data_IF_410560906282
#
_entry.id   IF_410560906282
#
_cell.length_a   1.000
_cell.length_b   1.000
_cell.length_c   1.000
_cell.angle_alpha   90.00
_cell.angle_beta   90.00
_cell.angle_gamma   90.00
#
_symmetry.space_group_name_H-M   'P 1'
#
loop_
_entity.id
_entity.type
_entity.pdbx_description
1 polymer ?
#
# COMPACT_ATOMS: atom_id res chain seq x y z
N UNK A 1 -7.41 6.00 -8.83
CA UNK A 1 -7.26 7.04 -8.96
C UNK A 1 -8.51 8.00 -9.38
N UNK A 2 -9.66 7.49 -10.20
CA UNK A 2 -10.65 7.81 -10.28
C UNK A 2 -11.45 7.90 -9.45
N UNK A 3 -12.13 8.99 -9.34
CA UNK A 3 -13.46 9.79 -8.42
C UNK A 3 -14.17 9.29 -8.32
N UNK A 4 -14.91 8.67 -9.68
CA UNK A 4 -16.20 7.95 -9.77
C UNK A 4 -16.10 6.55 -8.74
N UNK A 5 -15.33 6.19 -8.40
CA UNK A 5 -15.14 4.62 -8.21
C UNK A 5 -14.69 5.29 -6.70
N UNK A 6 -13.79 6.03 -5.94
CA UNK A 6 -12.97 6.18 -4.85
C UNK A 6 -13.34 7.74 -4.42
N UNK A 7 -14.14 8.06 -3.31
CA UNK A 7 -14.33 9.17 -3.16
C UNK A 7 -12.77 9.69 -1.71
N UNK A 8 -12.36 10.60 -2.36
CA UNK A 8 -11.29 11.41 -1.95
C UNK A 8 -9.91 9.93 -2.87
N UNK A 9 -9.92 10.30 -3.87
CA UNK A 9 -8.73 8.60 -4.43
C UNK A 9 -7.19 9.34 -4.21
N UNK A 10 -6.71 10.35 -3.96
CA UNK A 10 -5.62 10.78 -3.77
C UNK A 10 -5.33 10.29 -2.24
N UNK A 11 -6.23 10.06 -1.30
CA UNK A 11 -6.23 10.23 0.47
C UNK A 11 -5.61 8.70 0.01
N UNK A 12 -4.87 8.07 1.61
CA UNK A 12 -4.60 6.75 1.88
C UNK A 12 -6.15 6.48 2.98
N UNK A 13 -7.17 5.19 2.60
CA UNK A 13 -7.71 5.43 3.28
C UNK A 13 -8.30 3.59 3.61
N UNK A 14 -7.44 3.35 4.26
CA UNK A 14 -7.61 1.65 4.67
C UNK A 14 -9.03 0.88 3.84
N UNK A 15 -9.92 1.73 5.41
CA UNK A 15 -11.37 1.52 5.49
C UNK A 15 -12.03 1.30 4.20
N UNK A 16 -11.16 1.59 3.00
CA UNK A 16 -12.14 1.01 1.76
C UNK A 16 -12.38 -0.14 1.35
N UNK A 17 -11.66 -0.76 2.17
CA UNK A 17 -11.23 -2.34 1.87
C UNK A 17 -11.81 -3.30 2.99
N UNK A 18 -12.04 -2.47 3.66
CA UNK A 18 -13.53 -3.05 4.88
C UNK A 18 -13.95 -4.26 4.17
N UNK A 19 -14.68 -5.39 5.02
CA UNK A 19 -15.37 -6.44 4.34
C UNK A 19 -16.99 -5.70 3.83
N UNK A 20 -17.35 -4.57 4.73
CA UNK A 20 -18.76 -3.58 4.85
C UNK A 20 -18.30 -2.78 3.21
N UNK A 21 -17.67 -2.42 2.91
CA UNK A 21 -17.14 -1.17 1.67
C UNK A 21 -16.85 -1.83 0.55
N UNK A 22 -16.22 -3.41 0.83
CA UNK A 22 -16.05 -4.40 -0.39
C UNK A 22 -17.34 -4.94 -0.99
N UNK A 23 -18.39 -5.22 -0.39
CA UNK A 23 -20.21 -5.80 -0.74
C UNK A 23 -20.53 -4.85 -1.73
N UNK A 24 -20.25 -3.80 -1.88
CA UNK A 24 -20.41 -2.34 -2.96
C UNK A 24 -19.21 -2.15 -3.99
N UNK A 25 -18.05 -2.51 -4.35
CA UNK A 25 -16.89 -2.48 -4.76
C UNK A 25 -17.28 -2.81 -6.30
N UNK A 26 -17.52 -2.00 -7.34
CA UNK A 26 -17.46 -2.26 -8.14
C UNK A 26 -16.44 -3.24 -9.26
N UNK A 27 -16.40 -4.29 -9.60
CA UNK A 27 -15.53 -5.15 -10.43
C UNK A 27 -14.22 -4.33 -11.24
N UNK A 28 -13.33 -4.73 -11.21
CA UNK A 28 -12.31 -4.55 -11.92
C UNK A 28 -12.26 -3.19 -11.88
N UNK A 29 -12.51 -2.41 -10.76
CA UNK A 29 -12.12 -1.20 -10.61
C UNK A 29 -10.95 -1.02 -9.55
N UNK A 30 -10.08 -2.12 -9.18
CA UNK A 30 -9.05 -2.72 -8.63
C UNK A 30 -8.15 -3.45 -8.86
N UNK A 31 -6.95 -3.01 -9.58
CA UNK A 31 -6.10 -4.36 -10.29
C UNK A 31 -5.00 -4.26 -9.99
N UNK A 32 -4.33 -4.54 -8.35
CA UNK A 32 -3.07 -3.90 -8.71
C UNK A 32 -1.88 -5.29 -9.31
N UNK A 33 -2.49 -6.24 -9.21
CA UNK A 33 -2.06 -7.79 -9.66
C UNK A 33 -2.17 -8.17 -10.93
N UNK A 34 -3.06 -6.80 -11.74
CA UNK A 34 -3.65 -8.08 -13.07
C UNK A 34 -4.85 -8.71 -12.87
N UNK A 35 -5.62 -8.68 -13.88
CA UNK A 35 -6.99 -10.10 -14.16
C UNK A 35 -6.81 -10.98 -15.34
N UNK A 36 -7.23 -12.10 -15.67
CA UNK A 36 -7.32 -12.71 -16.46
C UNK A 36 -5.92 -13.76 -16.50
N UNK A 37 -5.17 -14.99 -17.45
CA UNK A 37 -4.73 -15.47 -18.03
C UNK A 37 -3.44 -14.76 -17.74
N UNK A 38 -3.19 -13.85 -17.87
CA UNK A 38 -1.39 -12.88 -17.24
C UNK A 38 -1.52 -11.73 -16.50
N UNK A 39 -2.22 -12.27 -15.49
CA UNK A 39 -2.45 -11.72 -14.02
C UNK A 39 -0.89 -12.11 -13.23
N UNK A 40 -0.18 -11.45 -12.14
CA UNK A 40 1.01 -11.45 -11.41
C UNK A 40 0.69 -13.47 -11.13
N UNK A 41 1.58 -14.06 -11.48
CA UNK A 41 1.44 -15.54 -10.96
C UNK A 41 2.02 -15.66 -9.01
N UNK A 42 2.66 -14.99 -9.19
CA UNK A 42 3.10 -14.57 -7.41
C UNK A 42 1.70 -13.61 -6.74
N UNK A 43 1.12 -13.18 -7.00
CA UNK A 43 0.43 -12.58 -5.72
C UNK A 43 -0.06 -12.90 -4.82
N UNK A 44 -0.11 -15.10 -4.36
CA UNK A 44 -0.39 -15.43 -3.43
C UNK A 44 0.46 -14.99 -2.33
N UNK A 45 1.59 -15.44 -2.77
CA UNK A 45 3.14 -15.44 -2.30
C UNK A 45 3.25 -13.86 -1.85
N UNK A 46 3.10 -12.73 -2.66
CA UNK A 46 3.55 -11.55 -2.33
C UNK A 46 2.35 -10.90 -1.28
N UNK A 47 1.55 -11.35 -1.05
CA UNK A 47 0.50 -11.63 0.13
C UNK A 47 0.96 -11.80 1.55
N UNK A 48 1.34 -13.35 1.13
CA UNK A 48 1.57 -14.05 2.06
C UNK A 48 2.87 -13.27 2.60
N UNK A 49 3.71 -12.93 2.09
CA UNK A 49 5.18 -12.82 2.78
C UNK A 49 5.17 -11.11 3.07
N UNK A 50 4.48 -10.09 2.46
CA UNK A 50 4.06 -8.75 3.07
C UNK A 50 3.26 -8.69 4.43
N UNK A 51 2.08 -9.55 4.35
CA UNK A 51 1.43 -9.76 5.79
C UNK A 51 2.25 -10.41 6.75
N UNK A 52 3.35 -11.07 6.67
CA UNK A 52 4.36 -11.53 7.43
C UNK A 52 5.24 -10.49 8.19
N UNK A 53 6.23 -9.81 7.07
CA UNK A 53 7.13 -8.65 7.12
C UNK A 53 6.40 -7.85 8.31
N UNK A 54 4.78 -6.84 7.78
CA UNK A 54 4.44 -6.20 8.40
C UNK A 54 3.85 -6.32 9.92
N UNK A 55 3.65 -8.44 10.33
CA UNK A 55 3.05 -8.66 11.85
C UNK A 55 4.53 -7.99 12.16
N UNK A 56 5.77 -8.88 11.61
CA UNK A 56 6.57 -8.69 12.39
C UNK A 56 7.33 -7.40 12.74
N UNK A 57 7.16 -6.26 11.76
CA UNK A 57 7.43 -4.81 11.86
C UNK A 57 6.34 -4.63 13.04
N UNK A 58 5.01 -4.62 13.01
CA UNK A 58 3.96 -4.04 13.98
C UNK A 58 3.81 -4.36 15.46
N UNK A 59 4.44 -6.07 15.40
CA UNK A 59 4.19 -6.47 16.92
C UNK A 59 5.75 -6.14 17.32
N UNK A 60 6.55 -6.10 16.79
CA UNK A 60 7.95 -5.52 17.53
C UNK A 60 8.50 -4.17 17.52
N UNK A 61 7.78 -3.25 16.43
CA UNK A 61 8.80 -1.64 16.20
C UNK A 61 7.07 -0.70 16.61
N UNK A 62 7.18 0.75 16.51
CA UNK A 62 6.48 1.39 16.64
C UNK A 62 6.73 1.97 14.73
N UNK A 63 6.74 2.43 13.53
CA UNK A 63 7.15 3.31 12.84
C UNK A 63 7.13 4.59 13.00
N UNK A 64 8.08 5.55 13.32
CA UNK A 64 7.90 6.58 13.35
C UNK A 64 8.95 7.93 12.29
N UNK A 65 8.24 8.97 11.91
CA UNK A 65 8.94 9.84 10.90
C UNK A 65 10.44 10.45 12.22
N UNK A 66 11.33 10.44 10.80
CA UNK A 66 12.58 10.23 10.96
C UNK A 66 12.92 12.13 10.42
N UNK A 67 13.92 12.97 10.79
CA UNK A 67 13.60 14.40 10.44
C UNK A 67 14.22 14.08 9.01
N UNK A 68 14.80 13.66 8.04
CA UNK A 68 15.34 13.02 6.55
C UNK A 68 13.75 12.02 5.99
N UNK A 69 12.60 12.03 6.30
CA UNK A 69 11.07 11.43 5.88
C UNK A 69 10.58 12.89 4.93
N UNK A 70 10.67 12.55 3.53
CA UNK A 70 9.88 13.50 2.96
C UNK A 70 8.46 13.89 2.98
N UNK A 71 8.28 14.81 2.83
CA UNK A 71 7.35 15.45 2.89
C UNK A 71 6.56 16.32 2.16
N UNK A 72 5.62 16.27 0.99
CA UNK A 72 4.97 14.89 0.61
C UNK A 72 5.85 14.48 -0.16
N UNK A 73 5.30 12.98 0.07
CA UNK A 73 6.32 11.69 -0.53
C UNK A 73 6.04 12.19 -2.07
N UNK A 74 7.16 12.30 -2.92
CA UNK A 74 6.95 12.27 -4.55
C UNK A 74 7.62 11.69 -5.13
N UNK A 75 6.38 11.11 -6.01
CA UNK A 75 6.99 9.87 -7.13
C UNK A 75 7.58 9.51 -7.87
N UNK A 76 8.26 9.04 -9.23
CA UNK A 76 9.02 9.00 -10.10
C UNK A 76 7.69 8.63 -11.18
N UNK A 77 7.88 9.46 -12.22
CA UNK A 77 7.21 9.10 -13.72
C UNK A 77 7.57 7.88 -14.41
N UNK A 78 7.62 6.58 -13.71
CA UNK A 78 8.19 5.36 -14.63
C UNK A 78 7.71 4.30 -14.47
N UNK A 79 7.96 3.20 -14.87
CA UNK A 79 7.59 2.16 -15.10
C UNK A 79 7.11 1.03 -13.94
N UNK A 80 8.07 1.47 -12.94
CA UNK A 80 7.98 0.85 -11.61
C UNK A 80 8.16 2.19 -10.61
N UNK A 81 6.91 2.25 -9.59
CA UNK A 81 6.56 3.41 -8.63
C UNK A 81 7.65 3.24 -7.45
N UNK A 82 8.26 4.12 -7.80
CA UNK A 82 9.78 4.69 -7.05
C UNK A 82 9.60 6.02 -6.63
N UNK A 83 10.35 6.11 -4.86
CA UNK A 83 10.08 7.47 -4.78
C UNK A 83 11.26 8.17 -4.63
N UNK A 84 11.07 9.46 -5.15
CA UNK A 84 12.30 10.28 -5.64
C UNK A 84 12.72 10.62 -4.02
N UNK A 85 14.49 9.94 -4.48
CA UNK A 85 15.30 10.04 -3.47
C UNK A 85 15.10 8.51 -2.70
N UNK A 86 15.78 8.90 -1.02
CA UNK A 86 15.39 8.11 -0.36
C UNK A 86 14.26 7.94 0.33
N UNK A 87 13.50 6.78 0.99
CA UNK A 87 12.74 6.47 2.06
C UNK A 87 13.56 5.90 3.64
N UNK A 88 13.12 7.49 3.93
CA UNK A 88 13.94 7.10 5.64
C UNK A 88 12.82 6.98 6.34
N UNK A 89 12.70 6.03 7.19
CA UNK A 89 11.82 5.75 8.39
C UNK A 89 12.22 5.41 9.79
N UNK A 90 11.91 5.93 10.91
CA UNK A 90 12.47 5.54 12.29
C UNK A 90 11.99 4.27 12.88
N UNK A 91 12.65 3.27 13.21
CA UNK A 91 12.10 1.89 14.11
C UNK A 91 12.24 2.47 15.66
N UNK A 92 11.07 2.25 16.24
CA UNK A 92 11.28 2.35 18.01
C UNK A 92 10.66 1.11 18.44
N UNK A 93 11.75 0.35 19.09
CA UNK A 93 11.20 -1.04 19.91
C UNK A 93 9.76 -0.96 20.43
N UNK A 94 9.03 -1.91 20.07
CA UNK A 94 8.02 -2.12 21.17
C UNK A 94 8.04 -2.86 22.33
N UNK A 95 7.88 -2.28 23.81
CA UNK A 95 8.04 -2.96 24.68
C UNK A 95 7.23 -4.23 25.10
#
# INVERSE_FOLDING_TARGET
MDGRYYHDPQCFHPERFSEENMKTAKSFTFMPFGVGPRNCIGYRFALLEMKVFLYHIVLNFEIMRSDKTSEPLRLRPHHQIRVVGDTWVKFRKRN
#
